data_IF_541834048166
#
_entry.id   IF_541834048166
#
_cell.length_a   1.000
_cell.length_b   1.000
_cell.length_c   1.000
_cell.angle_alpha   90.00
_cell.angle_beta   90.00
_cell.angle_gamma   90.00
#
_symmetry.space_group_name_H-M   'P 1'
#
loop_
_entity.id
_entity.type
_entity.pdbx_description
1 polymer ?
#
# COMPACT_ATOMS: atom_id res chain seq x y z
N UNK A 1 -42.14 14.89 -25.16
CA UNK A 1 -41.21 15.23 -23.96
C UNK A 1 -40.06 16.28 -24.99
N UNK A 2 -39.88 17.56 -25.15
CA UNK A 2 -38.78 17.85 -26.20
C UNK A 2 -37.17 17.61 -24.99
N UNK A 3 -36.55 16.88 -25.95
CA UNK A 3 -35.05 16.40 -25.94
C UNK A 3 -34.70 17.67 -26.05
N UNK A 4 -34.14 18.19 -24.52
CA UNK A 4 -32.88 19.56 -24.62
C UNK A 4 -31.69 18.62 -25.27
N UNK A 5 -31.32 18.91 -26.37
CA UNK A 5 -30.05 18.64 -26.62
C UNK A 5 -28.77 19.23 -25.76
N UNK A 6 -28.11 18.40 -25.62
CA UNK A 6 -26.77 18.60 -24.18
C UNK A 6 -26.13 19.09 -25.19
N UNK A 7 -25.61 20.46 -25.59
CA UNK A 7 -24.98 21.39 -25.76
C UNK A 7 -23.43 21.10 -25.08
N UNK A 8 -22.59 20.05 -25.49
CA UNK A 8 -21.78 19.96 -25.08
C UNK A 8 -20.50 21.18 -25.28
N UNK A 9 -20.51 21.84 -24.91
CA UNK A 9 -19.30 23.48 -25.02
C UNK A 9 -18.10 22.61 -24.99
N UNK A 10 -17.13 22.42 -25.94
CA UNK A 10 -16.03 21.64 -25.80
C UNK A 10 -15.23 22.94 -25.58
N UNK A 11 -14.90 23.22 -23.86
CA UNK A 11 -13.84 24.48 -24.27
C UNK A 11 -12.59 24.45 -24.88
N UNK A 12 -12.13 25.59 -25.43
CA UNK A 12 -11.08 25.75 -26.43
C UNK A 12 -9.75 25.08 -25.47
N UNK A 13 -8.90 24.32 -25.60
CA UNK A 13 -7.50 24.00 -24.46
C UNK A 13 -6.85 25.57 -24.71
N UNK A 14 -7.08 25.53 -23.30
CA UNK A 14 -5.69 26.80 -23.04
C UNK A 14 -4.43 26.26 -22.51
N UNK A 15 -4.01 27.74 -22.51
CA UNK A 15 -2.50 27.17 -21.85
C UNK A 15 -2.98 27.20 -20.79
N UNK A 16 -1.93 26.56 -19.83
CA UNK A 16 -2.07 26.92 -18.07
C UNK A 16 -1.09 28.19 -17.61
N UNK A 17 -2.42 28.68 -16.74
CA UNK A 17 -1.53 30.00 -15.89
C UNK A 17 -0.85 29.83 -14.63
N UNK A 18 0.38 29.87 -14.90
CA UNK A 18 1.23 29.25 -13.53
C UNK A 18 0.88 29.82 -12.47
N UNK A 19 0.59 30.84 -11.96
CA UNK A 19 0.17 30.99 -10.95
C UNK A 19 -1.64 30.46 -10.60
N UNK A 20 -2.00 29.93 -11.05
CA UNK A 20 -3.39 29.28 -11.15
C UNK A 20 -2.90 27.78 -10.80
N UNK A 21 -1.81 27.07 -11.37
CA UNK A 21 -1.27 26.08 -11.72
C UNK A 21 -0.62 26.02 -9.99
N UNK A 22 0.12 27.14 -9.84
CA UNK A 22 0.88 27.01 -8.49
C UNK A 22 -0.49 26.65 -7.28
N UNK A 23 -1.22 27.86 -7.34
CA UNK A 23 -1.93 27.77 -6.54
C UNK A 23 -3.18 26.62 -6.02
N UNK A 24 -3.35 26.34 -7.15
CA UNK A 24 -4.03 25.26 -6.82
C UNK A 24 -3.35 23.34 -6.62
N UNK A 25 -2.14 23.77 -6.74
CA UNK A 25 -1.12 22.81 -6.06
C UNK A 25 -0.59 22.94 -4.47
N UNK A 26 -0.80 24.22 -4.46
CA UNK A 26 -0.65 24.27 -3.10
C UNK A 26 -1.98 24.37 -1.83
N UNK A 27 -2.77 24.30 -2.46
CA UNK A 27 -3.99 23.63 -1.83
C UNK A 27 -4.45 22.46 -1.85
N UNK A 28 -3.76 21.78 -2.63
CA UNK A 28 -3.88 19.89 -2.46
C UNK A 28 -2.68 19.72 -1.80
N UNK A 29 -1.82 19.92 -1.61
CA UNK A 29 -0.55 19.92 -0.42
C UNK A 29 -1.09 20.44 0.64
N UNK A 30 -1.63 21.23 1.03
CA UNK A 30 -1.80 21.50 2.44
C UNK A 30 -3.18 20.61 2.97
N UNK A 31 -3.88 19.91 2.18
CA UNK A 31 -4.76 19.29 2.65
C UNK A 31 -3.97 18.22 2.82
N UNK A 32 -2.93 17.04 1.91
CA UNK A 32 -2.41 15.96 2.30
C UNK A 32 -1.48 16.53 3.16
N UNK A 33 -0.87 17.94 4.04
CA UNK A 33 -0.03 17.84 5.06
C UNK A 33 -0.77 18.02 6.34
N UNK A 34 -2.27 18.39 6.07
CA UNK A 34 -3.09 18.34 7.21
C UNK A 34 -3.93 17.34 8.04
N UNK A 35 -3.75 16.47 6.89
CA UNK A 35 -4.96 15.44 6.44
C UNK A 35 -3.79 13.46 6.91
N UNK A 36 -3.04 14.31 6.20
CA UNK A 36 -2.20 13.17 5.57
C UNK A 36 -0.51 12.78 6.97
N UNK A 37 -0.03 14.03 7.15
CA UNK A 37 0.62 14.41 8.26
C UNK A 37 0.90 13.77 9.42
N UNK A 38 -0.36 14.37 10.19
CA UNK A 38 -0.59 13.67 11.91
C UNK A 38 -0.70 12.07 11.68
N UNK A 39 -1.66 11.66 10.37
CA UNK A 39 -1.87 10.25 10.69
C UNK A 39 -0.48 9.19 10.65
N UNK A 40 0.22 10.13 9.74
CA UNK A 40 1.78 9.26 9.68
C UNK A 40 2.46 9.34 10.61
N UNK A 41 2.44 10.73 11.46
CA UNK A 41 3.33 10.57 12.75
C UNK A 41 2.47 9.55 13.93
N UNK A 42 1.27 9.59 13.91
CA UNK A 42 0.24 9.11 15.11
C UNK A 42 0.97 7.63 14.87
N UNK A 43 0.66 7.15 13.34
CA UNK A 43 0.62 5.57 12.95
C UNK A 43 2.29 5.26 13.25
N UNK A 44 3.45 5.95 12.85
CA UNK A 44 4.43 6.04 13.46
C UNK A 44 5.62 5.50 14.80
N UNK A 45 4.49 6.28 15.29
CA UNK A 45 4.59 6.12 17.24
C UNK A 45 3.58 5.05 17.25
N UNK A 46 2.41 4.55 16.79
CA UNK A 46 2.18 3.32 17.53
C UNK A 46 2.62 2.19 16.97
N UNK A 47 3.38 2.17 15.73
CA UNK A 47 4.15 1.02 15.43
C UNK A 47 5.83 0.81 16.36
N UNK A 48 5.96 1.88 16.21
CA UNK A 48 7.69 1.73 17.25
C UNK A 48 6.85 1.16 18.79
N UNK A 49 6.31 1.63 19.20
CA UNK A 49 5.03 1.22 20.33
C UNK A 49 5.10 -0.56 20.05
N UNK A 50 4.77 -0.71 19.18
CA UNK A 50 4.18 -1.98 19.17
C UNK A 50 5.75 -2.73 18.90
N UNK A 51 6.55 -2.83 18.61
CA UNK A 51 8.31 -3.21 18.09
C UNK A 51 8.48 -3.07 19.71
N UNK A 52 8.34 -2.29 20.03
CA UNK A 52 9.16 -2.04 21.85
C UNK A 52 8.67 -3.12 22.48
N UNK A 53 7.18 -3.10 22.68
CA UNK A 53 6.32 -4.46 23.26
C UNK A 53 6.85 -5.87 22.98
N UNK A 54 7.33 -6.26 21.70
CA UNK A 54 7.84 -7.87 21.09
C UNK A 54 6.30 -7.93 20.54
N UNK A 55 6.04 -7.28 19.93
CA UNK A 55 4.03 -7.88 19.16
C UNK A 55 4.51 -8.27 18.26
N UNK A 56 5.42 -8.03 17.45
CA UNK A 56 6.04 -8.22 16.37
C UNK A 56 6.56 -9.63 16.11
N UNK A 57 6.91 -10.53 17.49
CA UNK A 57 7.90 -11.62 17.00
C UNK A 57 6.61 -12.88 17.46
N UNK A 58 5.98 -11.49 18.69
CA UNK A 58 4.70 -12.84 18.28
C UNK A 58 3.42 -13.10 17.26
N UNK A 59 3.63 -11.97 16.25
CA UNK A 59 2.61 -11.74 14.99
C UNK A 59 3.13 -12.68 14.23
N UNK A 60 4.55 -12.58 14.38
CA UNK A 60 5.60 -13.38 13.50
C UNK A 60 5.58 -15.23 13.60
N UNK A 61 5.48 -15.20 14.83
CA UNK A 61 5.45 -16.35 15.27
C UNK A 61 3.90 -17.33 14.71
N UNK A 62 3.63 -16.87 15.08
CA UNK A 62 1.66 -17.39 14.27
C UNK A 62 1.77 -17.02 12.71
N UNK A 63 2.10 -15.85 12.28
CA UNK A 63 1.90 -15.89 10.78
C UNK A 63 2.96 -16.38 9.53
N UNK A 64 3.72 -16.48 9.74
CA UNK A 64 4.96 -16.83 9.31
C UNK A 64 4.91 -18.30 8.89
N UNK A 65 4.34 -19.52 9.47
CA UNK A 65 4.15 -20.58 8.30
C UNK A 65 2.84 -20.75 7.65
N UNK A 66 2.03 -19.54 7.63
CA UNK A 66 0.91 -19.30 7.00
C UNK A 66 1.22 -19.00 5.70
N UNK A 67 2.42 -17.43 6.24
CA UNK A 67 2.83 -16.74 4.83
C UNK A 67 3.70 -17.55 3.54
N UNK A 68 4.56 -18.62 4.58
CA UNK A 68 5.46 -19.29 3.82
C UNK A 68 4.56 -20.29 3.04
N UNK A 69 3.65 -20.97 3.32
CA UNK A 69 2.82 -21.95 2.36
C UNK A 69 1.62 -21.26 1.59
N UNK A 70 1.66 -20.25 1.84
CA UNK A 70 0.21 -19.06 0.95
C UNK A 70 0.97 -18.42 -0.02
N UNK A 71 1.91 -17.99 0.39
CA UNK A 71 2.60 -16.95 -0.51
C UNK A 71 4.12 -17.70 -1.30
N UNK A 72 4.55 -18.49 -0.25
CA UNK A 72 6.27 -18.71 -0.54
C UNK A 72 7.08 -17.85 0.08
N UNK A 73 6.45 -16.71 0.72
CA UNK A 73 7.65 -15.64 1.12
C UNK A 73 7.85 -15.77 3.13
N UNK A 74 8.74 -15.84 3.21
CA UNK A 74 9.49 -16.28 4.73
C UNK A 74 8.78 -15.26 5.67
N UNK A 75 8.66 -15.34 7.17
CA UNK A 75 7.71 -14.97 8.01
C UNK A 75 7.86 -13.37 7.81
N UNK A 76 9.39 -13.02 7.89
CA UNK A 76 9.87 -11.41 8.23
C UNK A 76 9.33 -10.77 7.23
N UNK A 77 9.48 -11.02 5.67
CA UNK A 77 8.99 -10.42 4.49
C UNK A 77 7.01 -10.06 4.56
N UNK A 78 6.17 -10.96 5.46
CA UNK A 78 5.00 -10.95 5.87
C UNK A 78 4.93 -9.99 6.76
N UNK A 79 5.66 -9.90 7.55
CA UNK A 79 5.18 -8.26 8.93
C UNK A 79 6.17 -7.18 7.89
N UNK A 80 7.06 -7.39 7.21
CA UNK A 80 7.23 -6.73 6.40
C UNK A 80 6.47 -5.46 5.43
N UNK A 81 5.67 -6.13 4.80
CA UNK A 81 3.99 -6.01 4.50
C UNK A 81 3.36 -5.48 4.88
N UNK A 82 2.98 -5.74 6.38
CA UNK A 82 1.89 -5.28 7.44
C UNK A 82 2.61 -3.88 7.55
N UNK A 83 3.86 -3.75 7.77
CA UNK A 83 4.38 -2.38 8.01
C UNK A 83 4.02 -1.44 6.74
N UNK A 84 4.15 -2.23 5.35
CA UNK A 84 3.87 -1.19 4.46
C UNK A 84 2.59 -0.67 4.21
N UNK A 85 1.39 -1.07 5.12
CA UNK A 85 -0.10 -0.90 5.25
C UNK A 85 0.11 0.56 6.00
N UNK A 86 0.97 1.25 6.53
CA UNK A 86 1.49 2.65 6.91
C UNK A 86 1.69 3.25 5.75
N UNK A 87 2.72 2.77 5.41
CA UNK A 87 4.22 3.71 4.26
C UNK A 87 4.45 2.47 3.34
N UNK A 88 3.91 2.45 1.87
CA UNK A 88 4.69 1.18 0.95
C UNK A 88 6.12 1.46 0.92
N UNK A 89 6.80 2.07 1.18
CA UNK A 89 8.62 2.86 1.20
C UNK A 89 8.60 1.70 2.16
N UNK A 90 8.16 2.04 3.21
CA UNK A 90 8.57 1.44 4.42
C UNK A 90 8.97 -0.04 4.72
N UNK A 91 7.99 -1.05 3.59
CA UNK A 91 7.62 -2.23 3.42
C UNK A 91 9.61 -2.67 2.81
N UNK A 92 9.88 -2.02 2.03
CA UNK A 92 11.12 -2.48 1.59
C UNK A 92 12.35 -2.19 2.99
N UNK A 93 12.41 -1.38 3.23
CA UNK A 93 12.92 -0.44 4.75
C UNK A 93 12.94 -1.31 5.39
N UNK A 94 12.11 -1.90 6.20
CA UNK A 94 11.41 -2.61 7.24
C UNK A 94 12.06 -4.31 6.58
N UNK A 95 11.96 -4.95 5.41
CA UNK A 95 12.50 -5.90 4.80
C UNK A 95 14.25 -6.42 4.95
N UNK A 96 14.57 -4.81 4.83
CA UNK A 96 16.14 -4.77 4.43
C UNK A 96 16.29 -5.18 6.07
N UNK A 97 16.17 -4.52 7.22
CA UNK A 97 15.99 -4.57 8.44
C UNK A 97 15.77 -5.90 9.39
N UNK A 98 14.75 -6.61 8.79
CA UNK A 98 14.50 -7.59 9.74
C UNK A 98 15.44 -8.66 9.07
N UNK A 99 15.80 -8.54 7.43
CA UNK A 99 16.44 -10.03 7.09
C UNK A 99 18.13 -9.04 7.27
N UNK A 100 18.55 -7.87 8.01
CA UNK A 100 19.78 -8.05 8.45
C UNK A 100 20.49 -7.56 6.99
N UNK A 101 20.33 -7.41 6.14
CA UNK A 101 21.47 -7.46 4.87
C UNK A 101 20.66 -6.22 3.59
N UNK A 102 21.40 -5.11 3.37
CA UNK A 102 20.92 -3.96 2.52
C UNK A 102 20.68 -4.79 1.68
N UNK A 103 21.45 -5.68 0.90
CA UNK A 103 21.16 -6.41 -0.43
C UNK A 103 20.07 -7.70 -0.14
N UNK A 104 19.04 -7.13 -0.90
CA UNK A 104 17.25 -7.78 -0.66
C UNK A 104 17.73 -9.50 -1.28
N UNK A 105 18.23 -9.36 -2.39
CA UNK A 105 18.66 -11.29 -3.00
C UNK A 105 19.74 -11.92 -2.02
N UNK A 106 20.23 -11.57 -1.05
CA UNK A 106 21.00 -12.07 -0.26
C UNK A 106 19.83 -13.07 0.99
N UNK A 107 18.58 -12.03 0.89
CA UNK A 107 17.84 -12.47 2.12
C UNK A 107 16.72 -13.41 1.49
N UNK A 108 16.51 -13.50 0.38
CA UNK A 108 15.59 -14.00 -0.06
C UNK A 108 15.59 -14.14 -1.78
N UNK A 109 14.70 -15.01 -2.18
CA UNK A 109 15.25 -15.49 -3.42
C UNK A 109 14.27 -14.73 -4.57
N UNK A 110 15.15 -14.66 -5.92
CA UNK A 110 14.69 -13.71 -7.15
C UNK A 110 13.06 -13.97 -7.21
N UNK A 111 12.32 -14.27 -7.13
CA UNK A 111 10.71 -15.11 -7.40
C UNK A 111 10.23 -14.56 -5.93
N UNK A 112 10.71 -15.20 -4.58
CA UNK A 112 10.20 -14.48 -3.88
C UNK A 112 10.27 -12.93 -3.77
N UNK A 113 11.49 -12.37 -3.95
CA UNK A 113 11.41 -10.88 -4.06
C UNK A 113 10.27 -10.45 -5.12
N UNK A 114 10.14 -10.71 -6.01
CA UNK A 114 9.15 -10.79 -7.21
C UNK A 114 7.55 -10.68 -6.47
N UNK A 115 7.53 -11.67 -6.15
CA UNK A 115 6.30 -11.97 -5.58
C UNK A 115 5.96 -10.93 -3.80
N UNK A 116 6.91 -10.25 -2.97
CA UNK A 116 6.93 -9.41 -2.22
C UNK A 116 6.80 -8.53 -2.88
N UNK A 117 7.62 -8.27 -3.98
CA UNK A 117 7.05 -6.10 -4.60
C UNK A 117 5.73 -6.50 -5.58
N UNK A 118 5.34 -7.44 -5.77
CA UNK A 118 3.74 -7.29 -6.57
C UNK A 118 2.86 -7.54 -5.62
N UNK A 119 3.05 -8.17 -4.16
CA UNK A 119 1.81 -7.99 -3.69
C UNK A 119 2.06 -6.94 -2.65
N UNK A 120 3.28 -5.91 -2.58
CA UNK A 120 3.21 -4.69 -1.74
C UNK A 120 2.79 -3.78 -2.67
N UNK A 121 2.41 -4.02 -3.74
CA UNK A 121 1.86 -2.85 -4.90
C UNK A 121 0.31 -3.14 -5.18
N UNK A 122 -0.23 -4.21 -5.01
CA UNK A 122 -1.48 -4.80 -4.59
C UNK A 122 -1.84 -4.90 -3.86
N UNK A 123 -1.46 -4.81 -2.43
CA UNK A 123 -1.93 -5.09 -1.56
C UNK A 123 -3.15 -4.44 -0.43
N UNK A 124 -2.45 -3.05 -0.10
CA UNK A 124 -3.04 -2.16 0.71
C UNK A 124 -3.04 -1.13 0.00
N UNK A 125 -4.08 -0.44 -0.32
CA UNK A 125 -3.87 1.42 0.29
C UNK A 125 -3.23 1.52 1.20
N UNK A 126 -2.68 2.96 1.30
CA UNK A 126 -1.82 3.24 2.68
C UNK A 126 -3.06 3.72 3.64
N UNK A 127 -2.80 3.81 4.95
CA UNK A 127 -3.16 4.28 5.98
C UNK A 127 -4.54 5.80 5.49
N UNK A 128 -3.30 6.44 4.60
CA UNK A 128 -3.60 7.66 4.45
C UNK A 128 -4.56 8.02 3.45
N UNK A 129 -4.54 6.57 2.32
CA UNK A 129 -5.02 6.79 0.87
C UNK A 129 -6.93 5.86 1.49
N UNK A 130 -6.97 5.70 2.34
CA UNK A 130 -7.79 4.71 3.04
C UNK A 130 -8.69 6.10 3.80
N UNK A 131 -7.95 6.55 4.57
CA UNK A 131 -8.80 8.05 4.93
C UNK A 131 -8.85 8.91 3.77
N UNK A 132 -8.48 9.52 2.60
CA UNK A 132 -8.69 10.40 2.20
C UNK A 132 -9.83 9.77 1.50
N UNK A 133 -10.16 8.05 0.90
CA UNK A 133 -11.01 7.49 0.28
C UNK A 133 -12.35 7.80 1.39
N UNK A 134 -12.16 7.47 2.72
CA UNK A 134 -13.34 8.11 3.44
C UNK A 134 -13.72 9.16 3.41
N UNK A 135 -13.12 10.10 2.79
CA UNK A 135 -13.26 11.07 3.23
C UNK A 135 -14.79 11.63 1.82
N UNK A 136 -13.67 11.24 0.72
CA UNK A 136 -14.32 11.41 -0.80
C UNK A 136 -15.38 10.78 -1.12
N UNK A 137 -15.39 9.05 -0.54
CA UNK A 137 -16.15 8.30 -1.39
C UNK A 137 -17.21 7.18 0.17
N UNK A 138 -16.85 8.01 0.83
CA UNK A 138 -18.18 7.53 2.28
C UNK A 138 -16.97 6.25 2.64
N UNK A 139 -16.77 6.42 4.30
CA UNK A 139 -16.03 4.93 5.09
C UNK A 139 -16.92 3.37 4.41
N UNK A 140 -18.21 3.63 3.95
CA UNK A 140 -18.27 2.15 2.98
C UNK A 140 -17.66 1.84 1.76
N UNK A 141 -17.14 2.28 1.08
CA UNK A 141 -16.75 2.43 -0.07
C UNK A 141 -14.99 1.79 0.24
N UNK A 142 -14.25 3.11 1.07
CA UNK A 142 -13.17 2.73 1.29
C UNK A 142 -12.60 1.55 2.00
N UNK A 143 -13.91 0.88 3.14
CA UNK A 143 -13.17 -0.48 3.55
C UNK A 143 -13.80 -1.49 1.99
N UNK A 144 -14.61 -1.43 1.68
CA UNK A 144 -15.06 -2.52 0.09
C UNK A 144 -13.68 -2.42 -0.47
N UNK A 145 -13.46 -1.37 -1.16
CA UNK A 145 -11.88 -0.84 -1.86
C UNK A 145 -10.52 -1.83 -0.90
N UNK A 146 -10.01 -1.60 0.16
CA UNK A 146 -9.44 -1.89 1.30
C UNK A 146 -9.60 -3.20 1.11
N UNK A 147 -10.97 -4.15 0.97
CA UNK A 147 -10.73 -5.50 1.47
C UNK A 147 -10.79 -5.85 0.11
N UNK A 148 -11.11 -5.48 -1.44
CA UNK A 148 -11.04 -5.83 -2.53
C UNK A 148 -9.47 -5.79 -2.93
N UNK A 149 -8.81 -4.98 -2.53
CA UNK A 149 -7.07 -4.50 -3.07
C UNK A 149 -6.31 -5.71 -2.27
N UNK A 150 -6.41 -6.17 -0.41
CA UNK A 150 -6.34 -7.44 -0.15
C UNK A 150 -6.35 -8.44 -0.63
N UNK A 151 -7.55 -8.89 -0.75
CA UNK A 151 -8.07 -10.01 -1.85
C UNK A 151 -7.51 -10.42 -2.65
N UNK A 152 -7.23 -9.30 -3.45
CA UNK A 152 -6.51 -9.19 -4.71
C UNK A 152 -5.31 -9.28 -5.00
N UNK A 153 -4.77 -9.18 -3.90
CA UNK A 153 -2.95 -8.65 -3.77
C UNK A 153 -2.79 -10.55 -3.06
N UNK A 154 -3.60 -10.85 -2.65
CA UNK A 154 -3.53 -12.21 -1.78
C UNK A 154 -3.50 -13.27 -3.17
N UNK A 155 -4.63 -12.87 -3.69
CA UNK A 155 -5.03 -13.87 -5.10
C UNK A 155 -4.09 -14.05 -6.31
N UNK A 156 -3.58 -13.19 -6.33
CA UNK A 156 -2.46 -13.19 -7.45
C UNK A 156 -0.86 -13.11 -7.07
N UNK A 157 -0.49 -13.00 -5.62
CA UNK A 157 0.90 -13.55 -5.00
C UNK A 157 0.55 -14.91 -5.10
N UNK A 158 -0.65 -16.08 -4.69
CA UNK A 158 -0.76 -17.24 -5.27
C UNK A 158 -0.33 -17.66 -6.05
N UNK A 159 -1.34 -17.13 -6.88
CA UNK A 159 -1.42 -17.79 -8.25
C UNK A 159 0.30 -17.47 -8.86
N UNK A 160 0.90 -16.32 -8.47
CA UNK A 160 2.59 -16.24 -9.32
C UNK A 160 3.49 -17.29 -8.53
N UNK A 161 3.00 -17.76 -7.18
CA UNK A 161 3.93 -18.93 -6.16
C UNK A 161 3.59 -19.84 -6.72
N UNK A 162 2.45 -20.36 -7.18
CA UNK A 162 1.91 -21.37 -7.82
C UNK A 162 2.78 -21.63 -9.46
N UNK A 163 2.94 -20.67 -9.92
CA UNK A 163 3.41 -20.64 -11.33
C UNK A 163 4.66 -20.84 -11.30
N UNK A 164 5.46 -20.22 -10.23
CA UNK A 164 6.64 -20.42 -10.15
C UNK A 164 7.38 -21.98 -9.53
N UNK A 165 6.30 -22.25 -8.79
CA UNK A 165 6.36 -23.94 -8.09
C UNK A 165 6.30 -24.63 -9.50
N UNK A 166 5.56 -24.42 -10.40
CA UNK A 166 5.46 -25.57 -11.92
C UNK A 166 6.38 -25.39 -12.67
N UNK A 167 7.01 -24.19 -12.92
CA UNK A 167 8.48 -23.68 -13.75
C UNK A 167 9.61 -23.80 -13.28
N UNK A 168 9.71 -23.59 -12.00
CA UNK A 168 10.55 -23.93 -11.44
C UNK A 168 11.29 -25.02 -10.12
#
# INVERSE_FOLDING_TARGET
GEQYGMILEMSKIRKPIPKYVFKKAWLRLQEFLYIAMPLLLVSSIFLGLFEYLGWVELFESFIGPVSEAVLGIPGFAFTALMFGILRKEMAFETLAVLGGSADLLTIMTAPQLYIFALVCVLFVPCVSTIAVLGKQLGAKMAVFVSLFTVTLGIVVGVLFNLGFMLFF
#
